data_IF_441467322247
#
_entry.id   IF_441467322247
#
_cell.length_a   1.000
_cell.length_b   1.000
_cell.length_c   1.000
_cell.angle_alpha   90.00
_cell.angle_beta   90.00
_cell.angle_gamma   90.00
#
_symmetry.space_group_name_H-M   'P 1'
#
loop_
_entity.id
_entity.type
_entity.pdbx_description
1 polymer ?
#
# COMPACT_ATOMS: atom_id res chain seq x y z
N UNK A 1 -1.08 9.13 41.46
CA UNK A 1 -0.18 7.89 41.13
C UNK A 1 -0.95 7.11 39.89
N UNK A 2 -0.31 7.47 38.60
CA UNK A 2 -0.73 7.06 37.53
C UNK A 2 -0.27 5.10 37.22
N UNK A 3 0.26 4.33 37.97
CA UNK A 3 0.68 3.36 38.03
C UNK A 3 -0.05 2.01 37.58
N UNK A 4 -1.39 2.66 37.99
CA UNK A 4 -2.32 1.03 37.83
C UNK A 4 -3.30 0.91 36.74
N UNK A 5 -3.47 -0.42 36.05
CA UNK A 5 -3.97 -0.46 34.92
C UNK A 5 -5.63 0.18 34.78
N UNK A 6 -6.01 0.76 35.61
CA UNK A 6 -7.77 1.17 35.33
C UNK A 6 -7.57 2.60 35.82
N UNK A 7 -6.77 3.35 35.44
CA UNK A 7 -7.03 4.66 35.83
C UNK A 7 -7.61 5.49 35.28
N UNK A 8 -8.53 5.26 34.93
CA UNK A 8 -9.96 5.79 33.91
C UNK A 8 -9.87 7.33 33.81
N UNK A 9 -9.47 7.59 34.95
CA UNK A 9 -9.30 9.43 35.13
C UNK A 9 -7.89 9.96 34.41
N UNK A 10 -7.07 9.41 34.60
CA UNK A 10 -5.18 9.92 34.01
C UNK A 10 -5.35 9.65 32.69
N UNK A 11 -4.71 11.37 32.48
CA UNK A 11 -4.41 11.18 30.69
C UNK A 11 -3.18 10.61 30.28
N UNK A 12 -1.97 10.08 31.14
CA UNK A 12 -1.09 9.39 30.97
C UNK A 12 -0.70 7.83 32.10
N UNK A 13 -0.80 6.92 31.93
CA UNK A 13 -1.05 5.68 32.53
C UNK A 13 -0.23 4.66 32.16
N UNK A 14 0.48 3.72 33.09
CA UNK A 14 0.84 2.66 33.03
C UNK A 14 1.58 1.15 33.55
N UNK A 15 1.88 0.56 33.12
CA UNK A 15 3.11 -0.45 34.20
C UNK A 15 4.26 -0.34 33.83
N UNK A 16 5.15 0.46 33.79
CA UNK A 16 6.34 0.58 33.60
C UNK A 16 7.60 -0.18 33.53
N UNK A 17 7.11 -0.95 35.05
CA UNK A 17 8.25 -2.14 34.65
C UNK A 17 7.59 -3.29 34.25
N UNK A 18 6.51 -3.27 33.53
CA UNK A 18 6.05 -4.26 32.24
C UNK A 18 6.33 -3.46 31.31
N UNK A 19 7.51 -2.11 30.72
CA UNK A 19 7.52 -1.88 29.57
C UNK A 19 6.25 -0.93 28.72
N UNK A 20 5.12 -0.58 29.81
CA UNK A 20 4.00 -0.46 28.84
C UNK A 20 3.61 0.84 29.23
N UNK A 21 3.20 1.67 28.45
CA UNK A 21 2.61 3.03 28.54
C UNK A 21 1.23 3.15 27.70
N UNK A 22 0.12 3.96 28.36
CA UNK A 22 -1.03 4.22 27.49
C UNK A 22 -1.20 5.57 27.67
N UNK A 23 -2.26 6.03 26.85
CA UNK A 23 -3.04 7.19 26.80
C UNK A 23 -4.36 7.46 26.86
N UNK A 24 -5.12 8.02 27.72
CA UNK A 24 -6.75 8.28 27.37
C UNK A 24 -7.04 9.29 27.21
N UNK A 25 -6.49 9.60 26.26
CA UNK A 25 -6.61 10.89 25.57
C UNK A 25 -6.39 10.66 23.36
N UNK A 26 -6.62 11.60 22.79
CA UNK A 26 -5.79 12.44 21.87
C UNK A 26 -5.07 12.07 21.77
N UNK A 27 -3.98 11.79 20.37
CA UNK A 27 -2.44 11.75 20.60
C UNK A 27 -2.20 12.60 19.27
N UNK A 28 -1.51 13.44 18.95
CA UNK A 28 -0.76 14.44 17.75
C UNK A 28 0.82 14.22 18.03
N UNK A 29 0.91 13.58 16.91
CA UNK A 29 2.74 13.09 16.89
C UNK A 29 3.23 14.01 15.55
N UNK A 30 4.28 14.78 16.03
CA UNK A 30 5.00 16.05 15.77
C UNK A 30 4.27 17.30 14.47
N UNK A 31 4.79 18.26 15.08
CA UNK A 31 4.18 19.45 14.12
C UNK A 31 5.20 20.54 13.57
N UNK A 32 6.05 20.45 13.75
CA UNK A 32 6.93 20.32 12.61
C UNK A 32 9.02 20.32 13.49
N UNK A 33 9.69 19.98 12.99
CA UNK A 33 10.22 19.55 11.54
C UNK A 33 11.25 18.24 11.67
N UNK A 34 10.83 17.54 10.53
CA UNK A 34 11.56 16.00 9.97
C UNK A 34 12.06 15.16 10.71
N UNK A 35 12.11 13.93 10.32
CA UNK A 35 12.77 12.70 9.36
C UNK A 35 11.95 11.58 8.96
N UNK A 36 11.00 12.29 7.13
CA UNK A 36 10.74 10.92 6.87
C UNK A 36 9.68 10.26 7.45
N UNK A 37 9.25 10.31 8.80
CA UNK A 37 8.37 9.19 9.45
C UNK A 37 8.00 9.61 10.68
N UNK A 38 6.51 10.33 10.96
CA UNK A 38 5.82 11.31 12.39
C UNK A 38 6.32 9.79 13.40
N UNK A 39 5.53 8.63 13.08
CA UNK A 39 5.60 7.52 13.99
C UNK A 39 6.63 6.22 12.99
N UNK A 40 7.46 5.99 14.07
CA UNK A 40 8.08 4.47 13.66
C UNK A 40 7.94 3.21 14.41
N UNK A 41 7.51 2.32 14.55
CA UNK A 41 7.61 1.11 15.78
C UNK A 41 8.24 0.12 14.62
N UNK A 42 9.44 -0.66 15.68
CA UNK A 42 9.61 -1.95 15.24
C UNK A 42 8.43 -3.01 14.92
N UNK A 43 8.01 -2.88 16.14
CA UNK A 43 6.48 -3.54 15.47
C UNK A 43 5.14 -3.20 14.89
N UNK A 44 3.97 -4.81 15.68
CA UNK A 44 2.43 -4.07 14.79
C UNK A 44 2.06 -2.94 15.62
N UNK A 45 1.53 -2.42 14.79
CA UNK A 45 0.39 -1.65 14.71
C UNK A 45 -1.22 -2.08 14.60
N UNK A 46 -1.88 -2.09 15.84
CA UNK A 46 -3.69 -2.74 15.94
C UNK A 46 -4.20 -1.22 15.92
N UNK A 47 -4.77 -1.40 14.94
CA UNK A 47 -5.96 0.08 14.61
C UNK A 47 -7.10 -0.20 14.21
N UNK A 48 -8.56 -0.22 14.37
CA UNK A 48 -9.95 -0.30 13.71
C UNK A 48 -9.91 0.53 12.48
N UNK A 49 -9.50 1.23 12.05
CA UNK A 49 -9.23 1.61 11.17
C UNK A 49 -8.31 3.00 10.55
N UNK A 50 -8.02 3.17 9.75
CA UNK A 50 -6.54 4.40 8.73
C UNK A 50 -7.21 5.19 8.16
N UNK A 51 -7.33 6.51 8.26
CA UNK A 51 -8.26 7.53 7.23
C UNK A 51 -6.69 8.18 7.15
N UNK A 52 -6.75 8.85 5.48
CA UNK A 52 -5.49 9.35 5.40
C UNK A 52 -6.39 11.19 4.35
N UNK A 53 -5.40 11.73 4.80
CA UNK A 53 -6.11 13.46 4.18
C UNK A 53 -5.95 12.71 2.92
N UNK A 54 -7.14 13.35 2.29
CA UNK A 54 -7.52 13.34 0.34
C UNK A 54 -8.16 14.42 0.37
N UNK A 55 -8.73 15.87 0.74
CA UNK A 55 -9.80 16.56 0.36
C UNK A 55 -8.73 16.87 -0.77
N UNK A 56 -9.89 17.71 -1.37
CA UNK A 56 -10.03 18.00 -3.00
C UNK A 56 -8.89 19.43 -2.97
N UNK A 57 -9.58 20.10 -1.96
CA UNK A 57 -8.59 21.41 -1.79
C UNK A 57 -7.67 21.30 -1.67
N UNK A 58 -6.97 20.51 -1.01
CA UNK A 58 -5.44 20.00 -0.55
C UNK A 58 -4.64 19.63 -1.84
N UNK A 59 -5.08 19.63 -2.81
CA UNK A 59 -4.21 18.80 -3.84
C UNK A 59 -4.89 20.11 -5.20
N UNK A 60 -3.34 19.56 -6.13
CA UNK A 60 -2.95 20.56 -7.45
C UNK A 60 -3.04 19.04 -8.81
N UNK A 61 -2.77 19.74 -9.56
CA UNK A 61 -2.13 18.93 -10.63
C UNK A 61 -2.83 17.58 -10.72
N UNK A 62 -4.03 17.40 -10.68
CA UNK A 62 -4.98 16.16 -10.44
C UNK A 62 -4.83 15.52 -11.93
N UNK A 63 -3.99 14.77 -11.75
CA UNK A 63 -3.74 13.57 -13.22
C UNK A 63 -4.65 12.25 -12.85
N UNK A 64 -5.13 11.49 -13.77
CA UNK A 64 -5.45 9.79 -13.93
C UNK A 64 -3.90 9.04 -13.76
N UNK A 65 -3.76 8.06 -13.22
CA UNK A 65 -2.69 7.41 -13.20
C UNK A 65 -2.44 6.42 -14.37
N UNK A 66 -1.70 6.96 -15.34
CA UNK A 66 -1.57 6.29 -16.38
C UNK A 66 -0.48 4.69 -16.42
N UNK A 67 -0.76 3.92 -17.50
CA UNK A 67 -0.04 2.50 -17.50
C UNK A 67 -0.13 1.77 -16.39
N UNK A 68 -1.63 2.12 -15.50
CA UNK A 68 -1.21 1.49 -14.26
C UNK A 68 -2.00 0.05 -14.40
N UNK A 69 -1.50 -0.66 -15.50
CA UNK A 69 -1.90 -2.06 -15.54
C UNK A 69 -0.53 -2.44 -15.85
N UNK A 70 0.13 -1.73 -16.76
CA UNK A 70 1.81 -2.40 -17.08
C UNK A 70 2.56 -2.19 -16.08
N UNK A 71 2.20 -1.05 -15.05
CA UNK A 71 3.04 -1.29 -13.72
C UNK A 71 2.65 -2.53 -12.99
N UNK A 72 1.18 -2.46 -12.38
CA UNK A 72 1.06 -3.79 -11.99
C UNK A 72 1.67 -4.99 -12.33
N UNK A 73 1.67 -5.24 -13.83
CA UNK A 73 2.22 -6.39 -14.28
C UNK A 73 3.90 -6.06 -13.85
N UNK A 74 4.19 -5.01 -13.75
CA UNK A 74 5.82 -5.49 -13.67
C UNK A 74 5.99 -5.65 -12.17
N UNK A 75 5.21 -5.28 -11.46
CA UNK A 75 5.41 -5.61 -9.68
C UNK A 75 5.25 -6.98 -9.58
N UNK A 76 6.55 -7.26 -8.18
CA UNK A 76 6.86 -8.52 -7.83
C UNK A 76 6.65 -8.88 -6.42
N UNK A 77 5.40 -9.65 -6.72
CA UNK A 77 5.09 -9.97 -5.08
C UNK A 77 6.30 -11.17 -4.65
N UNK A 78 6.87 -10.79 -3.07
CA UNK A 78 8.04 -11.59 -2.89
C UNK A 78 7.47 -12.13 -1.41
N UNK A 79 8.18 -13.17 -1.29
CA UNK A 79 7.93 -14.00 0.18
C UNK A 79 9.41 -13.94 0.99
N UNK A 80 9.35 -13.23 1.56
CA UNK A 80 10.91 -13.10 2.34
C UNK A 80 11.34 -13.16 3.94
N UNK A 81 12.57 -13.64 4.63
CA UNK A 81 12.52 -13.56 6.16
C UNK A 81 13.35 -12.28 6.02
N UNK A 82 13.28 -11.51 7.48
CA UNK A 82 14.28 -10.69 7.88
C UNK A 82 15.76 -11.12 8.10
N UNK A 83 16.89 -10.60 7.49
CA UNK A 83 18.01 -10.39 8.06
C UNK A 83 19.21 -10.41 8.88
N UNK A 84 18.25 -11.45 9.91
CA UNK A 84 18.63 -10.87 11.62
C UNK A 84 20.00 -10.98 11.75
N UNK A 85 20.88 -11.53 11.02
CA UNK A 85 22.57 -11.60 11.19
C UNK A 85 23.30 -10.34 11.02
N UNK A 86 22.38 -9.65 10.39
CA UNK A 86 22.94 -8.42 9.08
C UNK A 86 22.59 -7.54 10.01
N UNK A 87 21.40 -7.43 10.62
CA UNK A 87 20.95 -6.15 10.98
C UNK A 87 20.36 -6.61 12.64
N UNK A 88 21.11 -7.05 13.24
CA UNK A 88 21.06 -7.50 14.98
C UNK A 88 20.17 -6.13 15.57
N UNK A 89 20.40 -4.97 15.27
CA UNK A 89 20.02 -3.98 16.28
C UNK A 89 18.72 -3.74 15.39
N UNK A 90 18.06 -4.01 14.49
CA UNK A 90 16.42 -4.20 14.12
C UNK A 90 15.32 -4.19 14.54
N UNK A 91 15.20 -5.76 15.49
CA UNK A 91 14.87 -6.10 16.12
C UNK A 91 13.70 -7.36 15.41
N UNK A 92 14.00 -7.56 14.53
CA UNK A 92 13.20 -8.08 13.27
C UNK A 92 12.89 -9.25 13.90
N UNK A 93 11.42 -10.13 13.11
CA UNK A 93 10.92 -11.44 13.69
C UNK A 93 11.30 -12.23 12.91
N UNK A 94 10.97 -13.60 13.09
CA UNK A 94 11.63 -14.48 12.36
C UNK A 94 10.68 -15.57 11.17
N UNK A 95 9.65 -14.96 11.52
CA UNK A 95 8.79 -15.22 10.59
C UNK A 95 8.46 -14.83 9.22
N UNK A 96 7.94 -15.52 8.24
CA UNK A 96 8.25 -15.22 6.64
C UNK A 96 6.64 -14.47 6.48
N UNK A 97 7.52 -13.76 5.83
CA UNK A 97 6.47 -12.16 5.65
C UNK A 97 6.22 -12.45 4.02
N UNK A 98 4.96 -11.35 3.46
CA UNK A 98 4.88 -11.17 2.11
C UNK A 98 4.74 -9.74 1.97
N UNK A 99 5.47 -9.37 0.53
CA UNK A 99 5.46 -8.32 0.57
C UNK A 99 6.28 -7.43 -1.16
N UNK A 100 6.82 -6.76 -1.07
CA UNK A 100 7.70 -6.03 -1.77
C UNK A 100 9.45 -5.81 -1.53
N UNK A 101 10.29 -5.88 -2.41
CA UNK A 101 11.39 -5.64 -2.63
C UNK A 101 11.16 -4.20 -2.81
N UNK A 102 11.60 -3.24 -2.28
CA UNK A 102 11.11 -1.39 -2.54
C UNK A 102 12.12 -1.15 -3.55
N UNK A 103 13.56 -1.42 -3.74
CA UNK A 103 14.17 -1.29 -4.78
C UNK A 103 13.95 -1.90 -6.21
N UNK A 104 13.20 -2.75 -5.92
CA UNK A 104 12.74 -3.38 -7.35
C UNK A 104 11.47 -2.50 -7.58
N UNK A 105 10.32 -2.37 -6.53
CA UNK A 105 9.15 -1.49 -6.82
C UNK A 105 9.58 -0.24 -7.17
N UNK A 106 10.64 0.37 -6.75
CA UNK A 106 11.37 2.55 -6.98
C UNK A 106 11.28 2.08 -8.50
N UNK A 107 11.81 1.21 -8.81
CA UNK A 107 12.06 1.40 -10.71
C UNK A 107 10.51 1.37 -11.30
N UNK A 108 9.67 0.71 -10.79
CA UNK A 108 8.24 0.82 -11.49
C UNK A 108 7.41 1.93 -10.89
N UNK A 109 7.54 2.36 -9.78
CA UNK A 109 6.14 2.76 -9.37
C UNK A 109 6.81 3.36 -8.15
N UNK A 110 7.89 5.01 -8.42
CA UNK A 110 8.80 5.21 -7.31
C UNK A 110 8.04 6.14 -6.41
N UNK A 111 6.65 6.47 -6.94
CA UNK A 111 5.50 7.21 -5.47
C UNK A 111 5.69 6.24 -4.93
N UNK A 112 5.33 5.26 -4.56
CA UNK A 112 4.95 4.01 -3.61
C UNK A 112 6.28 3.63 -2.36
N UNK A 113 7.48 4.57 -2.71
CA UNK A 113 8.61 3.87 -2.17
C UNK A 113 8.70 4.89 -1.40
N UNK A 114 8.99 5.04 -0.13
CA UNK A 114 9.91 6.04 0.71
C UNK A 114 10.97 5.92 0.90
N UNK A 115 12.74 6.97 0.85
CA UNK A 115 13.79 6.52 1.11
C UNK A 115 14.09 7.31 2.62
N UNK A 116 14.37 6.72 3.78
CA UNK A 116 14.94 7.61 4.85
C UNK A 116 16.45 8.26 4.63
N UNK A 117 16.63 9.03 5.93
CA UNK A 117 17.78 9.63 6.06
C UNK A 117 19.37 8.91 5.86
N UNK A 118 18.97 7.83 6.17
CA UNK A 118 20.34 7.05 6.37
C UNK A 118 20.24 5.81 5.11
N UNK A 119 19.03 5.93 4.02
CA UNK A 119 18.97 5.64 3.00
C UNK A 119 18.26 4.13 2.78
N UNK A 120 17.79 4.03 3.90
CA UNK A 120 16.59 2.38 4.00
C UNK A 120 15.48 2.99 3.10
N UNK A 121 14.55 2.32 2.35
CA UNK A 121 13.67 2.16 1.66
C UNK A 121 12.54 1.26 2.83
N UNK A 122 11.39 2.36 2.61
CA UNK A 122 9.53 1.90 2.78
C UNK A 122 8.58 1.74 1.52
N UNK A 123 7.79 0.93 1.84
CA UNK A 123 7.13 1.04 0.70
C UNK A 123 5.74 1.47 1.26
N UNK A 124 4.59 2.62 0.62
CA UNK A 124 3.44 2.65 0.83
C UNK A 124 2.33 1.86 0.34
N UNK A 125 1.95 0.80 0.76
CA UNK A 125 1.12 -0.20 0.54
C UNK A 125 -0.22 0.23 0.64
N UNK A 126 -0.51 1.31 1.01
CA UNK A 126 -2.32 2.08 1.32
C UNK A 126 -1.94 2.50 -0.35
N UNK A 127 -1.16 3.34 -1.34
CA UNK A 127 -1.15 3.71 -2.60
C UNK A 127 -1.53 2.79 -3.19
N UNK A 128 -0.78 1.20 -3.13
CA UNK A 128 -0.95 0.33 -4.34
C UNK A 128 -2.09 0.27 -4.58
N UNK A 129 -3.06 0.18 -3.85
CA UNK A 129 -4.90 -0.07 -3.98
C UNK A 129 -5.38 1.03 -5.07
N UNK A 130 -4.78 2.50 -5.51
CA UNK A 130 -4.58 2.93 -6.09
C UNK A 130 -4.73 2.96 -7.83
N UNK A 131 -3.51 2.54 -7.55
CA UNK A 131 -3.00 2.09 -8.80
C UNK A 131 -3.51 0.46 -9.55
N UNK A 132 -4.06 -0.40 -8.44
CA UNK A 132 -4.90 -1.53 -8.91
C UNK A 132 -6.33 -1.00 -9.37
N UNK A 133 -6.92 -0.10 -9.00
CA UNK A 133 -8.18 0.40 -9.26
C UNK A 133 -8.15 0.79 -10.95
N UNK A 134 -7.37 1.52 -11.25
CA UNK A 134 -7.14 2.53 -12.34
C UNK A 134 -6.20 1.09 -13.74
N UNK A 135 -5.53 0.03 -12.87
CA UNK A 135 -5.23 -1.21 -13.67
C UNK A 135 -6.36 -1.84 -14.38
N UNK A 136 -7.54 -2.27 -13.27
CA UNK A 136 -8.46 -2.78 -13.36
C UNK A 136 -9.44 -2.31 -14.19
N UNK A 137 -9.57 -1.10 -14.22
CA UNK A 137 -10.24 -0.39 -15.31
C UNK A 137 -9.90 -0.48 -16.78
N UNK A 138 -8.47 -0.05 -17.07
CA UNK A 138 -7.62 -0.72 -17.66
C UNK A 138 -8.08 -1.94 -18.28
N UNK A 139 -8.22 -3.22 -18.13
CA UNK A 139 -8.23 -4.49 -17.99
C UNK A 139 -9.47 -4.56 -18.26
N UNK A 140 -11.01 -3.93 -18.14
CA UNK A 140 -12.20 -4.08 -18.30
C UNK A 140 -12.38 -3.67 -19.87
N UNK A 141 -11.57 -2.58 -19.85
CA UNK A 141 -11.49 -1.76 -21.28
C UNK A 141 -11.29 -2.48 -22.45
N UNK A 142 -10.04 -3.64 -22.29
CA UNK A 142 -9.17 -4.40 -23.19
C UNK A 142 -10.27 -5.69 -23.34
N UNK A 143 -11.15 -6.37 -22.48
CA UNK A 143 -11.93 -7.18 -22.25
C UNK A 143 -13.18 -6.94 -23.32
N UNK A 144 -13.73 -5.38 -23.12
CA UNK A 144 -14.91 -5.04 -23.71
C UNK A 144 -14.19 -4.37 -25.26
N UNK A 145 -13.39 -4.51 -25.40
CA UNK A 145 -13.03 -4.35 -27.08
C UNK A 145 -12.32 -5.50 -27.33
N UNK A 146 -11.94 -6.72 -26.89
CA UNK A 146 -11.81 -7.98 -27.00
C UNK A 146 -13.43 -8.55 -27.61
N UNK A 147 -14.01 -8.35 -26.44
CA UNK A 147 -15.59 -8.95 -26.96
C UNK A 147 -16.37 -8.71 -28.46
N UNK A 148 -16.10 -7.34 -28.11
CA UNK A 148 -16.22 -6.64 -29.15
C UNK A 148 -16.16 -6.91 -30.99
N UNK A 149 -14.84 -7.72 -30.50
CA UNK A 149 -13.93 -7.96 -31.97
C UNK A 149 -14.69 -9.42 -32.23
N UNK A 150 -14.94 -9.80 -30.90
CA UNK A 150 -15.47 -11.47 -30.87
C UNK A 150 -16.65 -11.31 -31.80
N UNK A 151 -17.74 -10.34 -31.45
CA UNK A 151 -18.81 -10.24 -31.96
C UNK A 151 -18.91 -10.13 -33.58
N UNK A 152 -17.92 -8.93 -33.97
CA UNK A 152 -17.80 -8.66 -35.48
C UNK A 152 -16.86 -9.95 -35.62
N UNK A 153 -16.58 -10.62 -35.55
CA UNK A 153 -16.02 -11.87 -35.94
C UNK A 153 -16.99 -12.99 -36.31
N UNK A 154 -17.71 -13.25 -35.40
CA UNK A 154 -19.08 -14.02 -35.51
C UNK A 154 -19.95 -13.74 -36.41
N UNK A 155 -19.86 -12.18 -36.54
CA UNK A 155 -21.41 -11.69 -37.74
C UNK A 155 -20.69 -12.39 -39.26
N UNK A 156 -19.32 -12.08 -39.15
CA UNK A 156 -18.43 -12.23 -40.63
C UNK A 156 -18.22 -13.41 -40.83
N UNK A 157 -18.52 -14.41 -40.23
CA UNK A 157 -18.71 -15.69 -40.06
C UNK A 157 -19.94 -16.27 -40.88
N UNK A 158 -20.95 -16.24 -40.00
CA UNK A 158 -22.27 -16.02 -40.32
C UNK A 158 -22.57 -15.82 -41.67
N UNK A 159 -22.16 -14.49 -42.03
CA UNK A 159 -22.26 -14.18 -43.42
C UNK A 159 -21.95 -14.76 -44.56
N UNK A 160 -20.83 -15.47 -44.34
CA UNK A 160 -19.71 -16.41 -45.02
C UNK A 160 -20.14 -17.38 -45.05
N UNK A 161 -20.57 -18.28 -43.96
CA UNK A 161 -21.24 -19.51 -44.56
C UNK A 161 -22.74 -19.35 -44.96
N UNK A 162 -23.89 -18.69 -44.76
CA UNK A 162 -25.02 -17.96 -45.92
C UNK A 162 -24.47 -17.87 -46.81
N UNK A 163 -23.37 -17.21 -46.96
CA UNK A 163 -23.20 -17.63 -48.85
C UNK A 163 -22.41 -18.85 -49.24
N UNK A 164 -22.01 -19.63 -48.84
CA UNK A 164 -21.14 -20.76 -48.94
C UNK A 164 -22.33 -21.61 -49.19
N UNK A 165 -23.84 -21.62 -48.68
CA UNK A 165 -24.60 -22.60 -48.57
C UNK A 165 -25.71 -22.70 -50.05
N UNK A 166 -25.21 -21.08 -50.68
CA UNK A 166 -26.39 -20.68 -51.42
C UNK A 166 -25.36 -21.39 -52.86
#
# INVERSE_FOLDING_TARGET
>A
DNADLNATQSLIYGKFDENMIRFNANIGIQTEPDTVFSLRTPGRIEVQDVTTTSDARFKTEIQSVREALEMVLSMEGVRYRWNRNAYPERDFDGSVHLGFVAQELERVAPELVVTDSNGYKSVNYQKVSTILVEAMKQQQQMLEQSNRRIDQLEEKLERIESTLIR
#
